data_IF_560233343851
#
_entry.id   IF_560233343851
#
_cell.length_a   1.000
_cell.length_b   1.000
_cell.length_c   1.000
_cell.angle_alpha   90.00
_cell.angle_beta   90.00
_cell.angle_gamma   90.00
#
_symmetry.space_group_name_H-M   'P 1'
#
loop_
_entity.id
_entity.type
_entity.pdbx_description
1 polymer ?
#
# COMPACT_ATOMS: atom_id res chain seq x y z
N UNK A 1 -3.45 -16.75 17.55
CA UNK A 1 -4.73 -16.32 16.97
C UNK A 1 -5.87 -17.19 16.95
N UNK A 2 -6.79 -17.10 17.14
CA UNK A 2 -8.43 -17.51 16.96
C UNK A 2 -8.78 -17.13 15.46
N UNK A 3 -10.48 -17.64 15.78
CA UNK A 3 -11.23 -17.47 14.02
C UNK A 3 -11.38 -16.21 14.57
N UNK A 4 -12.07 -15.66 15.49
CA UNK A 4 -12.58 -14.20 15.85
C UNK A 4 -11.30 -13.19 15.40
N UNK A 5 -10.07 -13.50 15.73
CA UNK A 5 -8.86 -12.10 15.36
C UNK A 5 -8.49 -12.47 13.27
N UNK A 6 -8.95 -13.81 13.34
CA UNK A 6 -9.10 -14.08 11.64
C UNK A 6 -9.77 -13.38 10.61
N UNK A 7 -11.32 -13.14 11.33
CA UNK A 7 -12.04 -12.52 10.40
C UNK A 7 -12.08 -11.19 10.59
N UNK A 8 -11.97 -10.25 11.69
CA UNK A 8 -11.51 -8.68 11.99
C UNK A 8 -10.18 -8.37 11.13
N UNK A 9 -9.02 -9.37 11.73
CA UNK A 9 -7.87 -8.80 10.05
C UNK A 9 -8.07 -8.89 8.98
N UNK A 10 -9.21 -10.05 8.52
CA UNK A 10 -9.55 -10.06 7.12
C UNK A 10 -10.32 -8.49 6.42
N UNK A 11 -11.42 -8.31 7.50
CA UNK A 11 -11.90 -7.25 7.35
C UNK A 11 -11.13 -6.39 7.06
N UNK A 12 -10.35 -6.20 8.31
CA UNK A 12 -9.46 -4.74 8.11
C UNK A 12 -8.52 -4.55 6.90
N UNK A 13 -7.68 -5.88 6.28
CA UNK A 13 -7.08 -5.76 5.33
C UNK A 13 -7.83 -5.55 4.04
N UNK A 14 -8.87 -6.03 3.62
CA UNK A 14 -9.94 -6.41 2.63
C UNK A 14 -10.40 -5.03 2.56
N UNK A 15 -10.96 -3.80 3.59
CA UNK A 15 -11.35 -2.62 3.17
C UNK A 15 -10.48 -1.56 3.08
N UNK A 16 -8.71 -1.77 4.00
CA UNK A 16 -8.36 -0.57 3.89
C UNK A 16 -7.27 -1.11 2.84
N UNK A 17 -6.73 -1.59 2.08
CA UNK A 17 -5.90 -2.02 0.99
C UNK A 17 -5.94 -1.46 0.02
N UNK A 18 -6.83 -0.79 -0.16
CA UNK A 18 -7.17 -0.29 -1.66
C UNK A 18 -7.32 1.28 -1.45
N UNK A 19 -7.94 1.90 -0.42
CA UNK A 19 -8.24 2.94 0.19
C UNK A 19 -7.24 3.82 0.61
N UNK A 20 -6.76 5.00 0.26
CA UNK A 20 -5.41 5.65 1.32
C UNK A 20 -4.95 5.88 2.27
N UNK A 21 -5.58 5.10 3.14
CA UNK A 21 -5.22 4.43 4.83
C UNK A 21 -4.65 3.96 5.04
N UNK A 22 -3.34 3.27 4.39
CA UNK A 22 -2.83 2.27 5.16
C UNK A 22 -3.44 1.11 5.58
N UNK A 23 -3.47 0.18 4.85
CA UNK A 23 -3.66 -1.41 5.45
C UNK A 23 -2.72 -2.13 6.75
N UNK A 24 -1.18 -1.96 6.29
CA UNK A 24 -0.42 -2.11 7.51
C UNK A 24 -0.37 -1.68 8.66
N UNK A 25 -0.66 0.00 8.50
CA UNK A 25 -0.94 0.30 9.51
C UNK A 25 -1.93 -0.02 10.67
N UNK A 26 -3.19 -0.19 9.99
CA UNK A 26 -4.59 -0.68 10.70
C UNK A 26 -4.37 -2.21 10.83
N UNK A 27 -3.09 -3.16 10.33
CA UNK A 27 -2.87 -4.44 10.98
C UNK A 27 -2.34 -4.58 12.10
N UNK A 28 -0.92 -3.81 12.11
CA UNK A 28 -0.18 -3.46 13.02
C UNK A 28 -0.82 -2.80 14.85
N UNK A 29 -1.51 -2.06 14.22
CA UNK A 29 -2.23 -1.48 15.38
C UNK A 29 -3.75 -2.38 15.80
N UNK A 30 -4.46 -2.75 14.88
CA UNK A 30 -5.53 -4.44 15.06
C UNK A 30 -4.67 -4.91 16.31
N UNK A 31 -3.99 -6.00 15.58
CA UNK A 31 -2.94 -7.20 16.05
C UNK A 31 -2.27 -6.83 17.35
N UNK A 32 -1.93 -5.62 17.23
CA UNK A 32 -1.12 -4.99 19.20
C UNK A 32 -2.66 -4.98 20.28
N UNK A 33 -3.83 -3.89 19.56
CA UNK A 33 -5.07 -4.05 20.40
C UNK A 33 -5.27 -5.73 20.82
N UNK A 34 -5.28 -6.39 20.15
CA UNK A 34 -5.85 -7.57 20.51
C UNK A 34 -4.31 -8.71 21.15
N UNK A 35 -3.60 -7.88 21.66
CA UNK A 35 -2.53 -8.35 22.37
C UNK A 35 -1.47 -9.77 20.82
N UNK A 36 -2.22 -9.80 20.35
CA UNK A 36 -1.43 -11.50 19.10
C UNK A 36 -0.05 -10.48 18.12
N UNK A 37 0.29 -8.93 17.90
CA UNK A 37 0.82 -8.68 17.30
C UNK A 37 2.46 -9.52 17.18
N UNK A 38 2.78 -10.03 18.56
CA UNK A 38 4.33 -10.52 18.23
C UNK A 38 4.36 -11.54 18.34
N UNK A 39 3.27 -12.64 17.88
CA UNK A 39 3.20 -13.71 17.17
C UNK A 39 3.63 -13.69 16.03
N UNK A 40 4.81 -14.69 15.55
CA UNK A 40 5.42 -14.74 14.52
C UNK A 40 4.31 -15.57 13.50
N UNK A 41 3.74 -16.02 13.91
CA UNK A 41 2.13 -16.48 13.06
C UNK A 41 1.37 -15.51 12.34
N UNK A 42 0.67 -14.42 13.35
CA UNK A 42 0.07 -13.28 12.75
C UNK A 42 0.85 -12.33 11.91
N UNK A 43 2.55 -12.41 12.09
CA UNK A 43 2.85 -11.52 10.97
C UNK A 43 2.77 -12.53 9.81
N UNK A 44 3.15 -13.53 9.68
CA UNK A 44 3.11 -13.94 8.72
C UNK A 44 1.90 -14.07 8.06
N UNK A 45 0.28 -14.11 8.81
CA UNK A 45 -0.64 -14.25 8.56
C UNK A 45 -1.43 -13.00 8.10
N UNK A 46 -0.82 -11.63 8.39
CA UNK A 46 -0.47 -10.43 7.95
C UNK A 46 -0.06 -10.32 6.65
N UNK A 47 0.68 -10.92 6.11
CA UNK A 47 1.19 -10.72 4.45
C UNK A 47 0.20 -11.86 4.10
N UNK A 48 0.39 -13.33 4.32
CA UNK A 48 -0.37 -14.31 3.91
C UNK A 48 -1.71 -13.40 2.79
N UNK A 49 -2.49 -13.01 3.63
CA UNK A 49 -4.20 -12.24 3.52
C UNK A 49 -3.87 -11.37 2.44
N UNK A 50 -2.65 -10.65 2.46
CA UNK A 50 -2.69 -9.27 1.09
C UNK A 50 -3.27 -10.02 -0.20
N UNK A 51 -2.60 -11.47 -0.07
CA UNK A 51 -3.18 -12.55 -1.36
C UNK A 51 -4.24 -12.43 -1.97
N UNK A 52 -5.30 -12.39 -0.32
CA UNK A 52 -6.92 -11.92 -1.20
C UNK A 52 -7.25 -10.97 -1.34
N UNK A 53 -6.51 -9.77 -0.65
CA UNK A 53 -7.07 -8.20 -1.80
C UNK A 53 -6.35 -8.19 -3.05
N UNK A 54 -5.05 -8.65 -3.56
CA UNK A 54 -3.88 -8.84 -4.65
C UNK A 54 -5.46 -10.12 -5.65
N UNK A 55 -5.79 -11.02 -5.52
CA UNK A 55 -7.08 -11.70 -5.98
C UNK A 55 -8.20 -11.01 -6.02
N UNK A 56 -8.63 -10.08 -5.56
CA UNK A 56 -10.04 -9.66 -6.20
C UNK A 56 -9.53 -8.53 -7.06
N UNK A 57 -8.26 -7.69 -7.18
CA UNK A 57 -7.99 -6.74 -8.14
C UNK A 57 -8.27 -7.81 -9.20
N UNK A 58 -7.40 -8.77 -9.55
CA UNK A 58 -7.38 -9.83 -10.61
C UNK A 58 -8.58 -10.00 -10.93
N UNK A 59 -9.65 -10.23 -10.00
CA UNK A 59 -10.98 -10.80 -10.65
C UNK A 59 -11.72 -9.42 -11.47
N UNK A 60 -11.70 -8.17 -9.95
CA UNK A 60 -12.18 -7.33 -10.56
C UNK A 60 -11.57 -6.50 -11.84
N UNK A 61 -10.56 -6.58 -12.57
CA UNK A 61 -9.40 -6.14 -13.37
C UNK A 61 -9.42 -7.35 -14.46
N UNK A 62 -9.72 -7.94 -14.27
CA UNK A 62 -9.39 -9.53 -15.28
C UNK A 62 -9.13 -8.95 -16.71
N UNK A 63 -10.32 -8.52 -17.01
CA UNK A 63 -9.87 -8.18 -18.54
C UNK A 63 -9.11 -6.91 -18.74
N UNK A 64 -8.46 -5.91 -18.07
CA UNK A 64 -7.48 -5.25 -18.02
C UNK A 64 -5.75 -5.85 -18.35
N UNK A 65 -5.57 -6.80 -17.35
CA UNK A 65 -4.47 -7.10 -17.63
C UNK A 65 -4.26 -8.02 -19.35
N UNK A 66 -4.85 -8.05 -20.51
CA UNK A 66 -5.24 -8.28 -21.17
C UNK A 66 -4.73 -7.03 -22.67
N UNK A 67 -4.16 -6.09 -21.93
CA UNK A 67 -3.75 -4.93 -22.66
C UNK A 67 -2.48 -4.69 -23.43
N UNK A 68 -1.82 -4.13 -23.97
CA UNK A 68 -0.49 -4.32 -24.69
C UNK A 68 0.38 -4.29 -24.14
N UNK A 69 1.94 -5.04 -24.60
CA UNK A 69 2.63 -4.66 -24.08
C UNK A 69 3.29 -3.23 -23.68
N UNK A 70 2.93 -2.72 -24.20
CA UNK A 70 3.46 -1.00 -23.86
C UNK A 70 2.95 -0.83 -22.09
N UNK A 71 2.10 -1.50 -22.24
CA UNK A 71 1.33 -0.51 -20.36
C UNK A 71 1.97 -2.27 -19.51
N UNK A 72 2.75 -3.03 -19.93
CA UNK A 72 3.39 -3.72 -18.61
C UNK A 72 4.73 -3.12 -18.64
N UNK A 73 5.72 -2.46 -19.99
CA UNK A 73 6.55 -1.37 -19.68
C UNK A 73 6.36 -0.59 -18.92
N UNK A 74 5.30 -0.06 -18.55
CA UNK A 74 5.06 1.18 -17.97
C UNK A 74 5.02 0.82 -16.28
N UNK A 75 4.17 0.20 -16.50
CA UNK A 75 4.01 -1.13 -14.99
C UNK A 75 5.87 -1.04 -14.29
N UNK A 76 6.42 -1.79 -15.32
CA UNK A 76 7.59 -2.44 -14.93
C UNK A 76 8.40 -1.24 -14.38
N UNK A 77 8.49 -0.05 -15.13
CA UNK A 77 9.69 1.45 -15.19
C UNK A 77 9.22 1.98 -13.76
N UNK A 78 7.93 2.12 -13.21
CA UNK A 78 6.75 2.38 -12.00
C UNK A 78 7.44 1.67 -10.61
N UNK A 79 7.78 0.10 -10.96
CA UNK A 79 8.30 -0.71 -10.08
C UNK A 79 9.44 -0.48 -9.56
N UNK A 80 10.57 0.21 -10.71
CA UNK A 80 12.08 -0.52 -10.56
C UNK A 80 12.35 0.50 -9.73
N UNK A 81 12.02 1.98 -9.25
CA UNK A 81 12.43 2.62 -7.96
C UNK A 81 12.13 1.92 -6.64
N UNK A 82 10.59 1.35 -6.25
CA UNK A 82 10.62 0.82 -5.68
C UNK A 82 11.11 -0.79 -5.03
N UNK A 83 11.48 -1.24 -6.30
CA UNK A 83 12.53 -2.89 -6.33
C UNK A 83 14.01 -1.98 -5.69
N UNK A 84 14.47 -1.27 -6.52
CA UNK A 84 16.02 -0.41 -5.97
C UNK A 84 15.91 -0.32 -4.10
N UNK A 85 14.69 0.47 -4.01
CA UNK A 85 15.02 1.18 -2.44
C UNK A 85 14.63 0.34 -1.76
N UNK A 86 13.60 -0.51 -1.69
CA UNK A 86 12.89 -1.95 -0.99
C UNK A 86 14.38 -2.63 -0.38
N UNK A 87 15.28 -2.82 -1.43
CA UNK A 87 15.74 -3.84 -1.09
C UNK A 87 17.66 -3.42 -0.65
N UNK A 88 17.35 -1.86 -0.94
CA UNK A 88 18.37 -0.80 -0.49
C UNK A 88 18.58 -0.55 1.18
N UNK A 89 16.87 -0.53 1.66
CA UNK A 89 16.72 0.13 2.88
C UNK A 89 16.30 -1.02 3.33
N UNK A 90 15.90 -2.42 3.17
CA UNK A 90 15.07 -3.52 4.02
C UNK A 90 14.99 -3.08 5.32
N UNK A 91 16.48 -3.16 5.79
CA UNK A 91 16.38 -3.48 7.68
C UNK A 91 16.04 -2.26 8.36
N UNK A 92 15.69 -0.75 7.38
CA UNK A 92 15.52 0.15 8.54
C UNK A 92 13.61 0.26 7.78
N UNK A 93 13.31 -0.19 6.73
CA UNK A 93 11.96 -0.47 6.75
C UNK A 93 11.40 -1.62 8.11
N UNK A 94 12.14 -3.10 7.88
CA UNK A 94 11.85 -3.73 9.21
C UNK A 94 11.61 -3.42 10.50
N UNK A 95 12.99 -2.66 10.55
CA UNK A 95 12.85 -1.57 12.20
C UNK A 95 11.95 -0.46 12.54
N UNK A 96 10.97 0.20 11.70
CA UNK A 96 10.12 0.90 11.58
C UNK A 96 8.54 0.17 11.55
N UNK A 97 8.84 -0.98 11.00
CA UNK A 97 7.22 -1.87 10.94
C UNK A 97 7.15 -2.15 12.44
N UNK A 98 8.27 -2.66 12.98
CA UNK A 98 8.24 -3.11 14.62
C UNK A 98 8.09 -1.90 15.47
N UNK A 99 7.48 -0.87 15.51
CA UNK A 99 7.25 0.03 15.78
C UNK A 99 6.09 0.59 16.01
N UNK A 100 5.26 0.10 16.62
CA UNK A 100 3.51 0.91 16.99
C UNK A 100 3.31 1.81 16.88
N UNK A 101 4.20 3.16 17.44
CA UNK A 101 3.72 3.88 17.70
C UNK A 101 4.63 4.55 16.39
N UNK A 102 5.44 4.18 15.96
CA UNK A 102 5.68 4.85 14.60
C UNK A 102 4.79 5.13 13.72
N UNK A 103 4.47 4.06 13.18
CA UNK A 103 3.48 3.60 12.37
C UNK A 103 2.31 4.39 12.91
N UNK A 104 1.36 4.50 14.07
CA UNK A 104 0.69 5.38 14.59
C UNK A 104 0.93 6.99 13.93
N UNK A 105 1.60 7.44 14.75
CA UNK A 105 2.56 8.36 13.95
C UNK A 105 2.28 8.90 12.71
N UNK A 106 2.94 7.91 11.67
CA UNK A 106 2.51 7.78 9.98
C UNK A 106 1.29 8.19 9.53
N UNK A 107 0.29 7.11 10.58
CA UNK A 107 -0.96 7.17 10.06
C UNK A 107 -1.72 9.01 10.62
N UNK A 108 -1.16 9.26 11.57
CA UNK A 108 -2.31 10.21 12.20
C UNK A 108 -1.35 11.70 10.86
N UNK A 109 -0.20 11.69 10.46
CA UNK A 109 0.37 12.33 9.23
C UNK A 109 -0.12 12.28 8.27
N UNK A 110 -0.53 10.82 7.85
CA UNK A 110 -1.14 10.63 6.96
C UNK A 110 -2.64 10.96 6.25
N UNK A 111 -3.16 10.89 7.61
CA UNK A 111 -4.87 11.97 7.95
C UNK A 111 -4.77 12.81 7.83
N UNK A 112 -3.78 13.36 8.29
CA UNK A 112 -3.81 15.03 8.39
C UNK A 112 -3.60 15.34 6.49
N UNK A 113 -2.69 14.83 5.96
CA UNK A 113 -2.32 14.98 4.70
C UNK A 113 -3.52 14.99 3.92
N UNK A 114 -4.61 13.64 3.90
CA UNK A 114 -5.46 13.52 3.23
C UNK A 114 -6.69 14.66 3.19
N UNK A 115 -7.02 15.40 4.51
CA UNK A 115 -7.57 16.33 4.96
C UNK A 115 -7.39 17.55 3.78
N UNK A 116 -6.35 17.78 3.10
CA UNK A 116 -5.64 18.95 2.28
C UNK A 116 -5.55 18.37 1.44
N UNK A 117 -5.45 17.22 0.41
CA UNK A 117 -5.15 16.60 -0.51
C UNK A 117 -6.65 17.01 -2.11
N UNK A 118 -7.41 17.15 -1.41
CA UNK A 118 -8.85 17.43 -2.27
C UNK A 118 -8.32 19.38 -2.64
N UNK A 119 -7.67 19.97 -2.10
CA UNK A 119 -7.70 21.02 -2.82
C UNK A 119 -6.36 21.24 -3.90
N UNK A 120 -5.22 20.22 -3.41
CA UNK A 120 -3.88 20.15 -4.55
C UNK A 120 -4.35 19.44 -5.85
N UNK A 121 -5.49 18.78 -6.09
CA UNK A 121 -5.91 18.27 -7.48
C UNK A 121 -6.85 18.91 -8.16
N UNK A 122 -7.02 20.35 -8.64
CA UNK A 122 -7.96 20.75 -8.93
C UNK A 122 -8.32 20.94 -10.07
N UNK A 123 -7.16 20.10 -10.79
CA UNK A 123 -7.72 19.79 -12.63
C UNK A 123 -7.36 18.19 -13.20
N UNK A 124 -7.62 17.35 -13.52
CA UNK A 124 -6.98 15.87 -13.86
C UNK A 124 -6.76 16.15 -15.20
N UNK A 125 -5.17 16.10 -15.41
CA UNK A 125 -4.42 16.19 -16.59
C UNK A 125 -4.99 15.04 -17.95
N UNK A 126 -5.04 14.06 -17.16
CA UNK A 126 -4.61 12.74 -17.57
C UNK A 126 -5.91 12.39 -17.62
N UNK A 127 -6.84 11.38 -18.34
CA UNK A 127 -8.53 11.13 -17.92
C UNK A 127 -7.99 9.69 -18.21
N UNK A 128 -7.09 8.72 -18.96
CA UNK A 128 -7.06 7.56 -19.58
C UNK A 128 -5.46 6.91 -19.02
N UNK A 129 -5.93 5.67 -18.46
CA UNK A 129 -4.37 4.93 -18.23
C UNK A 129 -3.50 4.98 -19.45
N UNK A 130 -3.86 4.83 -20.90
CA UNK A 130 -3.90 4.65 -21.64
C UNK A 130 -2.13 5.68 -22.22
N UNK A 131 -2.69 6.88 -21.92
CA UNK A 131 -2.34 8.53 -22.21
C UNK A 131 -1.39 8.74 -21.03
N UNK A 132 -0.80 8.03 -19.95
CA UNK A 132 0.36 8.30 -19.22
C UNK A 132 1.62 7.73 -20.02
N UNK A 133 2.71 8.44 -20.00
CA UNK A 133 4.35 8.05 -20.46
C UNK A 133 4.98 7.71 -19.50
N UNK A 134 5.80 7.54 -20.34
CA UNK A 134 7.03 6.77 -19.41
C UNK A 134 7.70 7.41 -18.05
N UNK A 135 7.68 9.07 -18.87
CA UNK A 135 7.91 9.40 -17.43
C UNK A 135 7.52 9.57 -16.30
N UNK A 136 6.15 9.88 -16.34
CA UNK A 136 5.12 9.59 -15.73
C UNK A 136 4.91 8.58 -14.72
N UNK A 137 5.00 7.61 -15.24
CA UNK A 137 5.41 6.17 -14.98
C UNK A 137 6.59 6.03 -13.91
N UNK A 138 7.78 6.64 -14.22
CA UNK A 138 8.81 6.62 -13.54
C UNK A 138 8.85 7.56 -12.06
N UNK A 139 8.05 8.42 -12.65
CA UNK A 139 8.17 9.50 -10.92
C UNK A 139 6.91 8.81 -10.23
N UNK A 140 5.44 8.25 -10.41
CA UNK A 140 4.65 7.47 -9.73
C UNK A 140 5.59 6.16 -9.09
N UNK A 141 6.49 5.66 -9.68
CA UNK A 141 7.34 4.79 -8.61
C UNK A 141 8.32 5.50 -7.99
N UNK A 142 8.73 6.48 -7.66
CA UNK A 142 9.44 7.19 -6.76
C UNK A 142 8.65 7.79 -5.91
N UNK A 143 7.47 8.48 -5.97
CA UNK A 143 6.78 8.52 -5.44
C UNK A 143 5.52 7.50 -4.37
N UNK A 144 5.67 6.71 -4.87
CA UNK A 144 5.62 4.86 -4.66
C UNK A 144 6.41 4.90 -3.17
N UNK A 145 8.00 5.02 -3.40
CA UNK A 145 8.96 4.79 -2.49
C UNK A 145 8.41 5.35 -1.12
N UNK A 146 7.93 6.26 -1.25
CA UNK A 146 7.56 6.94 0.33
C UNK A 146 6.76 5.88 1.01
N UNK A 147 5.77 4.88 0.04
CA UNK A 147 5.13 3.86 0.81
C UNK A 147 5.94 2.81 1.62
N UNK A 148 7.10 2.80 1.51
CA UNK A 148 8.06 2.03 2.34
C UNK A 148 7.95 2.58 3.74
N UNK A 149 7.83 3.80 3.95
CA UNK A 149 7.61 4.37 5.62
C UNK A 149 6.27 3.61 6.20
N UNK A 150 6.24 2.75 7.28
CA UNK A 150 5.69 2.07 7.66
C UNK A 150 4.16 2.89 8.14
N UNK A 151 3.03 3.00 7.63
CA UNK A 151 2.11 3.51 8.21
C UNK A 151 1.72 4.48 6.90
N UNK A 152 2.22 4.53 6.08
CA UNK A 152 2.13 5.33 4.70
C UNK A 152 1.19 4.24 3.99
N UNK A 153 0.13 5.39 3.25
CA UNK A 153 -0.57 4.15 2.56
C UNK A 153 -0.29 4.09 0.85
N UNK A 154 0.13 2.86 0.34
CA UNK A 154 0.81 2.78 -1.25
C UNK A 154 0.03 3.16 -1.71
N UNK A 155 -1.40 3.15 -2.07
CA UNK A 155 -2.59 3.65 -3.06
C UNK A 155 -2.58 5.55 -2.57
N UNK A 156 -2.48 5.89 -1.46
CA UNK A 156 -1.98 7.11 -1.01
C UNK A 156 -1.12 8.04 -1.90
N UNK A 157 0.60 6.94 -1.80
CA UNK A 157 1.83 7.86 -2.39
C UNK A 157 1.21 7.74 -4.00
N UNK A 158 0.60 6.88 -4.66
CA UNK A 158 0.78 6.59 -5.90
C UNK A 158 -0.68 7.46 -6.70
N UNK A 159 -1.82 7.47 -5.92
CA UNK A 159 -3.11 8.42 -6.44
C UNK A 159 -2.92 10.31 -6.00
N UNK A 160 -1.87 10.27 -4.99
CA UNK A 160 -2.04 11.53 -4.33
C UNK A 160 -0.43 12.01 -5.17
#
# INVERSE_FOLDING_TARGET
MNLLHVLILAIIEGITEYLPISSTGHMILGSSFMGIASDPFVKFFTVAIQLGAILSVVVLYFKRFFKSIDFYIKLFIAFIPSAIFGVLFSDAIDALLESPLGVAISLLVGGIILLFVDKWFTKAYIVDTDEVDYLTAFKIGFFQCIAMVPGVSRSGATIV
#
